data_IF_291861540913
#
_entry.id   IF_291861540913
#
_cell.length_a   1.000
_cell.length_b   1.000
_cell.length_c   1.000
_cell.angle_alpha   90.00
_cell.angle_beta   90.00
_cell.angle_gamma   90.00
#
_symmetry.space_group_name_H-M   'P 1'
#
loop_
_entity.id
_entity.type
_entity.pdbx_description
1 polymer ?
#
# COMPACT_ATOMS: atom_id res chain seq x y z
N UNK A 1 15.59 -32.49 30.21
CA UNK A 1 14.49 -31.74 31.43
C UNK A 1 13.29 -30.87 29.70
N UNK A 2 12.45 -31.49 29.21
CA UNK A 2 11.48 -31.20 28.17
C UNK A 2 10.88 -30.08 28.28
N UNK A 3 11.62 -28.91 27.44
CA UNK A 3 10.94 -27.19 27.60
C UNK A 3 9.74 -27.80 26.64
N UNK A 4 8.09 -27.73 27.89
CA UNK A 4 7.04 -27.13 27.11
C UNK A 4 7.24 -26.17 26.97
N UNK A 5 7.02 -26.05 25.10
CA UNK A 5 5.85 -24.81 24.55
C UNK A 5 5.50 -24.78 24.72
N UNK A 6 4.98 -23.77 26.15
CA UNK A 6 3.70 -22.88 26.08
C UNK A 6 3.49 -22.00 25.04
N UNK A 7 2.67 -22.16 24.23
CA UNK A 7 1.87 -21.64 23.24
C UNK A 7 1.58 -20.60 23.94
N UNK A 8 1.53 -18.91 24.15
CA UNK A 8 1.27 -18.22 24.43
C UNK A 8 0.10 -17.59 23.71
N UNK A 9 -1.16 -17.91 23.80
CA UNK A 9 -2.09 -17.18 23.14
C UNK A 9 -2.79 -15.51 24.00
N UNK A 10 -2.73 -14.95 22.40
CA UNK A 10 -3.07 -13.35 22.96
C UNK A 10 -4.18 -13.61 23.07
N UNK A 11 -4.58 -12.77 23.86
CA UNK A 11 -5.62 -12.26 24.04
C UNK A 11 -6.09 -10.92 23.65
N UNK A 12 -7.27 -10.90 22.57
CA UNK A 12 -7.30 -9.48 21.95
C UNK A 12 -8.49 -8.73 23.19
N UNK A 13 -8.06 -7.52 23.99
CA UNK A 13 -9.10 -6.74 24.74
C UNK A 13 -9.40 -5.63 23.80
N UNK A 14 -9.23 -5.90 22.45
CA UNK A 14 -10.20 -4.56 21.57
C UNK A 14 -11.45 -4.55 21.45
N UNK A 15 -12.19 -3.59 21.66
CA UNK A 15 -13.76 -3.32 21.80
C UNK A 15 -13.77 -2.67 20.71
N UNK A 16 -14.73 -3.29 19.50
CA UNK A 16 -14.59 -2.99 18.03
C UNK A 16 -15.75 -2.01 17.94
N UNK A 17 -16.44 -1.68 19.48
CA UNK A 17 -17.72 -1.11 19.42
C UNK A 17 -17.85 0.09 20.31
N UNK A 18 -16.12 0.11 20.42
CA UNK A 18 -16.28 1.53 21.46
C UNK A 18 -15.96 2.76 20.68
N UNK A 19 -16.35 3.84 21.23
CA UNK A 19 -16.62 5.22 20.14
C UNK A 19 -14.77 5.10 19.64
N UNK A 20 -14.13 5.25 21.01
CA UNK A 20 -12.31 5.16 20.38
C UNK A 20 -12.21 4.09 19.59
N UNK A 21 -12.65 3.47 19.26
CA UNK A 21 -11.98 2.38 18.59
C UNK A 21 -12.15 3.00 17.13
N UNK A 22 -13.59 3.45 16.86
CA UNK A 22 -14.41 3.99 15.61
C UNK A 22 -13.51 5.21 15.27
N UNK A 23 -13.39 6.03 16.21
CA UNK A 23 -12.83 7.46 15.99
C UNK A 23 -10.97 7.00 15.59
N UNK A 24 -10.19 6.18 16.01
CA UNK A 24 -8.84 5.74 15.64
C UNK A 24 -9.42 4.95 14.28
N UNK A 25 -9.90 4.15 13.81
CA UNK A 25 -10.51 3.46 12.63
C UNK A 25 -10.67 4.27 11.77
N UNK A 26 -10.88 5.45 12.20
CA UNK A 26 -11.08 6.56 11.11
C UNK A 26 -10.60 7.09 10.80
N UNK A 27 -9.51 7.29 11.49
CA UNK A 27 -8.41 8.67 11.61
C UNK A 27 -7.11 7.52 10.53
N UNK A 28 -6.85 6.07 10.90
CA UNK A 28 -6.08 5.11 10.63
C UNK A 28 -6.73 5.36 8.74
N UNK A 29 -8.07 5.05 8.41
CA UNK A 29 -8.54 4.90 7.14
C UNK A 29 -7.85 6.30 6.59
N UNK A 30 -8.60 7.52 7.03
CA UNK A 30 -7.90 8.97 6.41
C UNK A 30 -6.50 9.21 6.27
N UNK A 31 -5.47 8.72 7.17
CA UNK A 31 -3.88 7.99 6.61
C UNK A 31 -3.72 7.20 5.52
N UNK A 32 -4.40 6.11 5.17
CA UNK A 32 -4.05 5.46 4.43
C UNK A 32 -4.74 6.05 3.22
N UNK A 33 -5.58 6.61 3.43
CA UNK A 33 -5.80 7.38 1.93
C UNK A 33 -5.31 8.42 1.53
N UNK A 34 -4.58 9.33 2.96
CA UNK A 34 -3.92 10.48 2.16
C UNK A 34 -2.54 9.95 1.77
N UNK A 35 -1.83 8.59 2.20
CA UNK A 35 -0.56 7.60 1.87
C UNK A 35 -0.77 7.48 0.17
N UNK A 36 -2.62 6.76 -0.17
CA UNK A 36 -2.24 6.37 -1.64
C UNK A 36 -2.25 7.45 -2.85
N UNK A 37 -2.77 8.50 -2.10
CA UNK A 37 -2.64 10.16 -2.72
C UNK A 37 -1.47 10.01 -3.00
N UNK A 38 -0.41 10.33 -1.78
CA UNK A 38 0.96 10.71 -2.30
C UNK A 38 1.50 10.05 -2.89
N UNK A 39 1.29 8.23 -2.95
CA UNK A 39 1.87 6.94 -4.23
C UNK A 39 1.29 7.20 -5.04
N UNK A 40 0.19 7.68 -5.78
CA UNK A 40 -0.23 8.05 -6.84
C UNK A 40 0.79 9.62 -7.24
N UNK A 41 0.76 10.65 -6.50
CA UNK A 41 1.44 11.44 -6.74
C UNK A 41 3.06 11.57 -7.47
N UNK A 42 3.69 10.51 -6.57
CA UNK A 42 4.94 9.83 -6.70
C UNK A 42 4.98 8.89 -8.20
N UNK A 43 4.11 7.99 -8.50
CA UNK A 43 4.32 7.55 -9.21
C UNK A 43 3.62 8.39 -10.24
N UNK A 44 3.12 9.74 -10.88
CA UNK A 44 3.15 10.22 -11.85
C UNK A 44 4.26 10.72 -11.73
N UNK A 45 5.35 10.99 -10.99
CA UNK A 45 6.43 11.84 -11.36
C UNK A 45 6.34 13.00 -11.76
N UNK A 46 7.20 13.63 -12.52
CA UNK A 46 6.93 15.14 -12.89
C UNK A 46 5.78 15.74 -14.27
N UNK A 47 4.83 14.93 -13.94
CA UNK A 47 3.73 15.02 -15.14
C UNK A 47 3.11 13.99 -15.87
N UNK A 48 2.22 14.53 -16.77
CA UNK A 48 1.87 13.69 -18.06
C UNK A 48 2.87 13.17 -19.58
N UNK A 49 3.88 13.89 -19.17
CA UNK A 49 4.86 14.01 -20.50
C UNK A 49 5.83 12.81 -19.69
N UNK A 50 6.09 13.02 -18.50
CA UNK A 50 6.84 11.30 -18.29
C UNK A 50 6.30 9.73 -18.79
N UNK A 51 4.94 9.97 -18.44
CA UNK A 51 3.94 8.80 -18.98
C UNK A 51 3.92 8.60 -20.65
N UNK A 52 3.67 9.54 -21.37
CA UNK A 52 3.77 9.53 -22.65
C UNK A 52 5.44 8.98 -23.15
N UNK A 53 6.89 9.33 -22.52
CA UNK A 53 7.32 8.66 -22.73
C UNK A 53 7.94 7.03 -22.65
N UNK A 54 7.48 6.99 -21.61
CA UNK A 54 7.29 5.48 -21.08
C UNK A 54 6.74 4.66 -22.13
N UNK A 55 5.51 5.25 -22.47
CA UNK A 55 4.97 4.36 -23.71
C UNK A 55 5.10 3.78 -25.00
N UNK A 56 6.21 5.60 -25.37
CA UNK A 56 6.50 5.15 -26.60
C UNK A 56 7.94 4.31 -26.11
N UNK A 57 8.79 4.32 -25.20
CA UNK A 57 9.88 3.27 -24.78
C UNK A 57 9.05 1.87 -25.24
N UNK A 58 8.32 1.96 -24.37
CA UNK A 58 7.80 0.30 -24.49
C UNK A 58 7.29 -0.22 -25.90
N UNK A 59 6.58 0.89 -26.79
CA UNK A 59 6.54 0.48 -27.94
C UNK A 59 7.62 0.52 -28.98
N UNK A 60 8.79 1.31 -28.56
CA UNK A 60 10.24 1.23 -29.49
C UNK A 60 10.68 -0.54 -29.30
N UNK A 61 10.67 -1.15 -27.98
CA UNK A 61 10.86 -2.18 -27.68
C UNK A 61 10.49 -3.21 -28.50
N UNK A 62 9.14 -3.16 -28.22
CA UNK A 62 8.49 -4.68 -29.09
C UNK A 62 8.70 -4.67 -30.16
N UNK A 63 8.43 -3.35 -31.13
CA UNK A 63 9.32 -3.27 -32.60
C UNK A 63 10.69 -3.96 -33.10
N UNK A 64 11.54 -3.92 -31.68
CA UNK A 64 12.85 -4.21 -32.41
C UNK A 64 13.09 -6.14 -31.98
N UNK A 65 11.98 -6.50 -31.63
CA UNK A 65 12.15 -8.25 -31.49
C UNK A 65 11.14 -8.54 -32.63
N UNK A 66 11.31 -8.17 -33.52
CA UNK A 66 10.44 -9.10 -35.08
C UNK A 66 11.40 -9.15 -35.99
N UNK A 67 13.29 -9.20 -35.80
CA UNK A 67 13.98 -9.76 -36.29
C UNK A 67 14.34 -11.15 -36.02
#
# INVERSE_FOLDING_TARGET
MELKKIKQQLESRLDTTSSIYEENYKELKKKLSDIDDLLDLAEAGGGPYHHERLAKKRQDVNSRTDF
#
